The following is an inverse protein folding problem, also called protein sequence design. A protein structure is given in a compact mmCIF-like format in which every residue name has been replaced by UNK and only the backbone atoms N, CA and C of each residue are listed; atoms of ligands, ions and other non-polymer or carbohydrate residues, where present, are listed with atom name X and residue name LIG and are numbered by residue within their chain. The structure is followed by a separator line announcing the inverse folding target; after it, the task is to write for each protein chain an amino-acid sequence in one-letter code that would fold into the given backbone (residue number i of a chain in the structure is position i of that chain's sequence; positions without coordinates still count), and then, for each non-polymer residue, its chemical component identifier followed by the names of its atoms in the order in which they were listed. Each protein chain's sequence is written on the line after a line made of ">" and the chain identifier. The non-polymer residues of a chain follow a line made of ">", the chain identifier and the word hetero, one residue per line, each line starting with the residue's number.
data_IF_497766915255
#
_entry.id   IF_497766915255
#
_cell.length_a   1.000
_cell.length_b   1.000
_cell.length_c   1.000
_cell.angle_alpha   90.00
_cell.angle_beta   90.00
_cell.angle_gamma   90.00
#
_symmetry.space_group_name_H-M   'P 1'
#
loop_
_entity.id
_entity.type
_entity.pdbx_description
1 polymer ?
#
# COMPACT_ATOMS: atom_id res chain seq x y z
N UNK A 1 -11.42 11.51 -16.40
CA UNK A 1 -10.23 11.18 -15.64
C UNK A 1 -10.13 10.31 -14.93
N UNK A 2 -9.24 9.13 -14.88
CA UNK A 2 -8.88 8.35 -13.63
C UNK A 2 -8.24 8.36 -12.35
N UNK A 3 -9.01 8.59 -11.81
CA UNK A 3 -7.78 9.50 -10.34
C UNK A 3 -6.91 8.51 -9.53
N UNK A 4 -7.45 7.22 -9.19
CA UNK A 4 -6.52 5.82 -9.28
C UNK A 4 -6.97 4.69 -10.20
N UNK A 5 -5.70 4.66 -10.43
CA UNK A 5 -5.70 3.13 -11.26
C UNK A 5 -6.19 1.97 -10.53
N UNK A 6 -5.65 0.60 -11.00
CA UNK A 6 -5.67 -0.76 -10.66
C UNK A 6 -4.84 -0.78 -9.70
N UNK A 7 -5.16 -0.89 -8.12
CA UNK A 7 -4.37 -0.60 -7.18
C UNK A 7 -3.45 -2.74 -6.81
N UNK A 8 -2.36 -2.07 -6.75
CA UNK A 8 -1.50 -3.52 -6.42
C UNK A 8 -1.42 -3.75 -4.69
N UNK A 9 -1.89 -4.71 -4.47
CA UNK A 9 -2.13 -5.21 -2.94
C UNK A 9 -0.81 -5.78 -2.48
N UNK A 10 0.64 -4.69 -1.93
CA UNK A 10 1.60 -5.29 -1.50
C UNK A 10 1.55 -5.25 0.02
N UNK A 11 2.34 -6.04 0.70
CA UNK A 11 2.88 -6.20 1.95
C UNK A 11 2.74 -7.33 2.90
N UNK A 12 2.34 -7.18 4.06
CA UNK A 12 2.82 -8.57 4.48
C UNK A 12 1.82 -9.65 3.82
N UNK A 13 2.05 -10.67 3.72
CA UNK A 13 2.10 -12.32 3.15
C UNK A 13 1.83 -13.44 4.35
N UNK A 14 2.15 -14.33 4.44
CA UNK A 14 2.40 -15.22 5.69
C UNK A 14 0.75 -15.55 5.82
N UNK A 15 -0.02 -15.36 5.38
CA UNK A 15 -1.42 -15.54 5.79
C UNK A 15 -2.19 -14.91 6.79
N UNK A 16 -1.45 -13.52 6.27
CA UNK A 16 -2.50 -12.48 6.91
C UNK A 16 -3.59 -12.23 6.27
N UNK A 17 -4.90 -12.07 6.95
CA UNK A 17 -6.02 -11.84 6.35
C UNK A 17 -6.38 -10.19 5.67
N UNK A 18 -5.12 -9.59 5.92
CA UNK A 18 -5.81 -7.91 5.94
C UNK A 18 -6.06 -7.77 4.47
N UNK A 19 -6.14 -8.56 3.19
CA UNK A 19 -6.64 -8.46 2.28
C UNK A 19 -7.57 -8.86 2.22
N UNK A 20 -8.22 -9.83 2.45
CA UNK A 20 -9.80 -10.44 2.80
C UNK A 20 -10.15 -8.99 3.54
N UNK A 21 -10.40 -8.37 4.55
CA UNK A 21 -10.68 -7.23 4.82
C UNK A 21 -10.87 -6.31 4.26
N UNK A 22 -9.78 -5.74 2.96
CA UNK A 22 -9.69 -4.60 2.38
C UNK A 22 -10.90 -4.58 1.38
N UNK A 23 -10.66 -6.22 0.50
CA UNK A 23 -11.21 -6.29 -0.62
C UNK A 23 -12.52 -6.06 -0.87
N UNK A 24 -12.96 -6.18 0.26
CA UNK A 24 -14.76 -6.14 -0.10
C UNK A 24 -15.22 -4.63 -0.09
N UNK A 25 -14.29 -3.95 0.13
CA UNK A 25 -14.31 -2.17 0.52
C UNK A 25 -13.83 -1.74 -0.64
N UNK A 26 -12.75 -2.02 -1.16
CA UNK A 26 -12.55 -1.36 -2.97
C UNK A 26 -13.39 -1.90 -3.22
N UNK A 27 -14.35 -3.27 -3.30
CA UNK A 27 -15.28 -3.62 -4.50
C UNK A 27 -16.35 -2.78 -3.78
N UNK A 28 -17.01 -2.45 -2.81
CA UNK A 28 -17.83 -1.55 -3.10
C UNK A 28 -17.77 0.13 -3.29
N UNK A 29 -16.44 0.45 -3.30
CA UNK A 29 -15.97 1.39 -4.67
C UNK A 29 -15.90 1.31 -5.95
N UNK A 30 -15.78 0.56 -6.12
CA UNK A 30 -15.61 -0.27 -7.89
C UNK A 30 -14.59 0.22 -7.92
N UNK A 31 -13.15 0.01 -6.98
CA UNK A 31 -11.86 -0.20 -7.18
C UNK A 31 -11.17 -0.76 -7.96
N UNK A 32 -10.29 -1.18 -8.53
CA UNK A 32 -9.89 -2.33 -9.51
C UNK A 32 -8.78 -2.40 -8.88
N UNK A 33 -8.31 -4.11 -8.07
CA UNK A 33 -6.90 -4.28 -7.74
C UNK A 33 -6.43 -5.44 -8.22
N UNK A 34 -4.84 -5.83 -8.24
CA UNK A 34 -4.79 -7.11 -8.23
C UNK A 34 -4.02 -7.11 -7.27
N UNK A 35 -4.82 -8.99 -6.74
CA UNK A 35 -3.86 -8.95 -5.51
C UNK A 35 -2.73 -10.16 -5.84
N UNK A 36 -1.74 -10.06 -5.46
CA UNK A 36 -0.51 -10.67 -6.06
C UNK A 36 0.04 -12.34 -5.28
N UNK A 37 -1.11 -12.95 -4.10
CA UNK A 37 -1.43 -13.48 -3.05
C UNK A 37 -1.97 -14.99 -4.19
N UNK A 38 -1.09 -15.61 -4.30
CA UNK A 38 -1.15 -17.24 -4.97
C UNK A 38 -0.62 -18.49 -4.25
N UNK A 39 -1.61 -19.46 -4.34
CA UNK A 39 -1.56 -20.64 -3.26
C UNK A 39 0.19 -21.61 -4.02
N UNK A 40 0.63 -21.27 -5.34
CA UNK A 40 2.09 -21.52 -6.16
C UNK A 40 2.44 -20.57 -6.75
N UNK A 41 3.43 -19.80 -5.86
CA UNK A 41 4.31 -18.93 -6.69
C UNK A 41 5.11 -19.27 -7.32
N UNK A 42 5.91 -18.70 -8.43
CA UNK A 42 6.73 -19.49 -9.55
C UNK A 42 6.89 -18.45 -10.57
N UNK A 43 7.95 -18.27 -11.33
CA UNK A 43 8.64 -17.20 -12.29
C UNK A 43 7.60 -16.36 -13.21
N UNK A 44 7.12 -17.17 -13.32
CA UNK A 44 5.25 -16.77 -14.63
C UNK A 44 4.96 -15.60 -13.24
N UNK A 45 3.95 -15.68 -12.44
CA UNK A 45 3.59 -15.17 -10.91
C UNK A 45 4.86 -13.80 -10.88
N UNK A 46 6.08 -13.90 -11.07
CA UNK A 46 7.16 -12.68 -10.43
C UNK A 46 6.83 -11.82 -12.18
N UNK A 47 6.96 -12.31 -12.37
CA UNK A 47 6.63 -11.97 -14.40
C UNK A 47 5.56 -10.73 -14.61
N UNK A 48 3.87 -11.20 -13.87
CA UNK A 48 2.93 -10.86 -14.16
C UNK A 48 3.23 -9.76 -12.68
N UNK A 49 3.54 -9.75 -11.13
CA UNK A 49 3.36 -8.67 -11.02
C UNK A 49 4.50 -7.37 -11.08
N UNK A 50 5.72 -8.13 -11.98
CA UNK A 50 6.44 -6.89 -12.34
C UNK A 50 5.98 -6.16 -13.36
N UNK A 51 4.83 -6.40 -14.36
CA UNK A 51 4.03 -6.15 -15.39
C UNK A 51 3.28 -5.11 -14.33
N UNK A 52 2.67 -5.44 -13.49
CA UNK A 52 1.59 -4.77 -13.11
C UNK A 52 1.73 -3.30 -12.44
N UNK A 53 3.00 -4.10 -11.57
CA UNK A 53 4.28 -2.55 -10.76
C UNK A 53 4.29 -1.52 -11.52
N UNK A 54 4.20 -1.60 -13.22
CA UNK A 54 4.83 -0.58 -13.93
C UNK A 54 3.13 0.46 -14.40
N UNK A 55 2.20 -0.15 -14.13
CA UNK A 55 0.74 0.30 -14.49
C UNK A 55 -0.09 0.56 -13.25
N UNK A 56 0.38 -0.38 -12.23
CA UNK A 56 -0.80 -0.30 -11.16
C UNK A 56 -0.35 1.30 -10.35
N UNK A 57 -1.22 1.46 -8.98
CA UNK A 57 -1.15 2.65 -8.48
C UNK A 57 -0.92 1.80 -7.08
N UNK A 58 -0.46 1.73 -5.40
CA UNK A 58 -0.10 0.70 -4.74
C UNK A 58 -0.79 1.13 -3.57
N UNK A 59 -1.58 -0.32 -2.66
CA UNK A 59 -1.37 0.31 -1.33
C UNK A 59 -1.07 -1.24 -0.81
N UNK A 60 0.28 -0.36 0.27
CA UNK A 60 1.00 -1.76 1.53
C UNK A 60 0.22 -1.23 2.83
N UNK A 61 0.24 -2.91 3.05
CA UNK A 61 -0.12 -3.02 4.66
C UNK A 61 0.80 -4.05 4.89
N UNK A 62 1.53 -3.58 6.18
CA UNK A 62 2.34 -4.11 6.88
C UNK A 62 1.69 -4.61 8.28
N UNK A 63 1.75 -5.72 8.47
CA UNK A 63 1.21 -6.18 10.35
C UNK A 63 2.45 -6.76 10.86
N UNK A 64 2.48 -6.91 12.03
CA UNK A 64 3.11 -7.52 12.88
C UNK A 64 3.29 -9.17 12.59
N UNK A 65 2.72 -9.79 11.32
CA UNK A 65 2.72 -10.71 10.57
C UNK A 65 4.07 -11.01 9.75
N UNK A 66 4.85 -9.44 9.22
CA UNK A 66 5.75 -9.12 8.71
C UNK A 66 7.15 -9.81 8.90
N UNK A 67 7.57 -10.56 8.11
CA UNK A 67 9.09 -11.46 8.58
C UNK A 67 9.86 -11.23 7.61
N UNK A 68 9.55 -10.81 6.17
CA UNK A 68 10.53 -10.50 5.50
C UNK A 68 10.64 -9.30 5.28
N UNK A 69 12.43 -8.61 4.39
CA UNK A 69 12.33 -7.48 4.77
C UNK A 69 12.31 -6.42 3.52
N UNK A 70 11.80 -7.37 2.31
CA UNK A 70 11.68 -7.05 0.71
C UNK A 70 10.80 -5.90 0.57
N UNK A 71 9.44 -6.23 1.34
CA UNK A 71 8.63 -5.42 1.26
C UNK A 71 8.99 -3.57 1.77
N UNK A 72 9.61 -3.65 2.61
CA UNK A 72 9.82 -2.39 2.94
C UNK A 72 11.03 -1.42 1.49
N UNK A 73 11.40 -2.76 0.90
CA UNK A 73 12.47 -2.03 -0.66
C UNK A 73 11.29 -1.58 -1.49
N UNK A 74 10.23 -2.52 -1.41
CA UNK A 74 9.29 -2.49 -2.60
C UNK A 74 8.63 -1.22 -2.40
N UNK A 75 8.06 -1.01 -0.96
CA UNK A 75 8.11 0.59 -0.78
C UNK A 75 8.24 1.32 -0.82
N UNK A 76 9.33 2.08 -0.79
CA UNK A 76 10.51 2.79 -1.47
C UNK A 76 10.37 3.16 -3.47
N UNK A 77 10.82 1.79 -3.52
CA UNK A 77 10.47 1.45 -4.85
C UNK A 77 9.70 2.47 -5.77
N UNK A 78 8.28 1.64 -4.82
CA UNK A 78 6.81 2.68 -5.26
C UNK A 78 7.05 3.94 -5.79
N UNK A 79 7.02 4.32 -4.53
CA UNK A 79 7.46 5.93 -4.22
C UNK A 79 7.44 6.48 -5.38
N UNK A 80 9.16 5.82 -5.82
CA UNK A 80 9.83 6.29 -6.64
C UNK A 80 9.37 6.49 -8.01
N UNK A 81 8.77 5.05 -8.19
CA UNK A 81 7.86 5.16 -9.45
C UNK A 81 6.89 6.00 -9.77
N UNK A 82 5.81 6.33 -8.57
CA UNK A 82 4.97 7.68 -8.46
C UNK A 82 4.70 8.96 -8.17
N UNK A 83 6.27 9.47 -7.85
CA UNK A 83 6.79 10.75 -8.05
C UNK A 83 6.06 11.59 -8.46
N UNK A 84 5.67 11.51 -9.83
CA UNK A 84 5.09 12.35 -11.05
C UNK A 84 3.52 12.61 -10.76
N UNK A 85 3.26 11.21 -10.73
CA UNK A 85 1.86 11.05 -10.76
C UNK A 85 1.37 9.40 -10.78
N UNK A 86 0.44 9.46 -9.93
CA UNK A 86 -0.45 7.94 -9.31
C UNK A 86 -0.64 7.75 -7.77
N UNK A 87 -0.95 6.78 -6.99
CA UNK A 87 -1.10 7.00 -5.65
C UNK A 87 -0.21 5.92 -4.88
N UNK A 88 0.14 6.13 -3.79
CA UNK A 88 1.26 5.09 -2.98
C UNK A 88 0.77 5.32 -1.24
N UNK A 89 -0.15 4.57 -0.87
CA UNK A 89 -0.60 4.45 0.26
C UNK A 89 0.26 3.62 1.16
N UNK A 90 0.44 3.94 2.23
CA UNK A 90 1.61 2.23 3.01
C UNK A 90 0.53 2.63 4.58
N UNK A 91 -0.17 1.42 4.63
CA UNK A 91 -0.26 1.51 6.75
C UNK A 91 0.38 0.55 7.47
N UNK A 92 1.24 0.84 8.48
CA UNK A 92 1.45 -0.12 9.53
C UNK A 92 -0.17 -0.67 10.36
N UNK A 93 0.23 -1.47 10.77
CA UNK A 93 -0.85 -1.99 11.84
C UNK A 93 -0.33 -2.35 13.11
N UNK A 94 -1.19 -2.26 14.03
CA UNK A 94 -0.79 -2.85 15.75
C UNK A 94 0.03 -2.19 16.22
N UNK A 95 0.46 -1.01 16.20
CA UNK A 95 1.89 -0.43 16.30
C UNK A 95 2.13 -1.02 18.47
N UNK A 96 1.08 -0.99 18.91
CA UNK A 96 1.74 -1.57 20.64
C UNK A 96 2.09 -2.72 20.15
N UNK A 97 1.85 -3.78 19.27
CA UNK A 97 2.26 -5.31 19.06
C UNK A 97 3.76 -5.36 18.61
N UNK A 98 4.30 -4.07 18.45
CA UNK A 98 5.42 -4.27 17.84
C UNK A 98 6.49 -4.06 19.32
N UNK A 99 7.88 -4.28 19.09
CA UNK A 99 9.05 -4.16 20.43
C UNK A 99 9.45 -2.87 19.96
N UNK A 100 10.02 -2.07 21.29
CA UNK A 100 10.30 -0.94 21.08
C UNK A 100 11.52 -0.75 19.29
N UNK A 101 11.84 -1.25 18.78
CA UNK A 101 12.99 -1.29 18.24
C UNK A 101 12.16 -1.34 16.85
N UNK A 102 11.67 -2.88 16.69
CA UNK A 102 10.84 -2.52 15.77
C UNK A 102 9.88 -1.18 14.96
N UNK A 103 8.68 -0.60 16.47
CA UNK A 103 8.45 0.16 16.48
C UNK A 103 8.83 1.49 15.99
N UNK A 104 10.47 1.80 16.23
CA UNK A 104 11.14 2.87 16.36
C UNK A 104 11.65 2.97 14.23
N UNK A 105 11.34 1.70 13.62
CA UNK A 105 11.72 1.49 12.36
C UNK A 105 10.87 1.59 11.46
N UNK A 106 9.68 1.32 12.31
CA UNK A 106 8.31 1.11 11.45
C UNK A 106 8.28 2.65 11.00
N UNK A 107 8.02 3.38 11.93
CA UNK A 107 8.13 4.82 12.73
C UNK A 107 9.02 5.66 11.34
N UNK A 108 10.29 5.46 11.34
CA UNK A 108 10.92 5.62 10.18
C UNK A 108 10.80 5.55 9.09
N UNK A 109 10.69 4.50 9.19
CA UNK A 109 9.73 4.06 7.02
C UNK A 109 8.56 5.08 7.11
N UNK A 110 7.75 5.22 7.73
CA UNK A 110 6.58 6.47 7.61
C UNK A 110 6.65 7.38 7.52
N UNK A 111 7.65 8.16 8.33
CA UNK A 111 8.20 9.10 8.27
C UNK A 111 9.36 9.84 6.53
N UNK A 112 9.95 8.52 6.65
CA UNK A 112 10.47 8.85 5.42
C UNK A 112 9.73 8.67 4.01
N UNK A 113 8.87 8.06 3.95
CA UNK A 113 7.85 8.10 2.68
C UNK A 113 7.05 9.44 2.52
N UNK A 114 6.66 9.87 3.95
CA UNK A 114 6.26 11.01 3.82
C UNK A 114 7.44 12.38 3.19
N UNK A 115 7.99 12.08 3.86
CA UNK A 115 9.13 13.38 3.80
C UNK A 115 9.59 13.34 1.84
N UNK A 116 9.43 12.18 1.30
CA UNK A 116 10.08 12.01 0.00
C UNK A 116 8.96 12.58 -0.97
N UNK A 117 7.43 12.10 -0.31
CA UNK A 117 6.13 13.06 -0.77
C UNK A 117 6.22 14.53 -0.73
N UNK A 118 6.37 15.06 0.47
CA UNK A 118 6.40 16.12 0.72
C UNK A 118 7.64 17.19 -0.34
N UNK A 119 8.91 16.74 -0.26
CA UNK A 119 9.89 16.89 -1.05
C UNK A 119 9.88 17.08 -2.49
N UNK A 120 9.27 15.77 -3.36
CA UNK A 120 8.42 16.12 -4.69
C UNK A 120 7.14 16.58 -4.67
N UNK A 121 6.42 17.24 -3.64
CA UNK A 121 5.05 18.20 -3.50
C UNK A 121 3.67 16.79 -4.31
N UNK A 122 3.64 15.50 -3.45
CA UNK A 122 3.38 14.86 -4.20
C UNK A 122 2.11 14.77 -3.32
N UNK A 123 1.45 15.62 -2.13
CA UNK A 123 0.45 16.17 -1.71
C UNK A 123 -0.32 14.77 -1.05
N UNK A 124 -1.53 14.64 -1.27
CA UNK A 124 -2.34 13.33 -1.02
C UNK A 124 -1.78 12.26 -1.33
N UNK A 125 -1.27 12.13 -2.81
CA UNK A 125 -1.16 10.78 -3.72
C UNK A 125 -0.20 9.52 -2.94
N UNK A 126 0.57 10.22 -2.03
CA UNK A 126 1.81 9.21 -1.22
C UNK A 126 1.56 9.65 0.25
N UNK A 127 1.24 9.15 0.45
CA UNK A 127 0.97 8.77 2.51
C UNK A 127 1.20 7.52 3.23
N UNK A 128 2.12 7.51 4.37
CA UNK A 128 2.30 6.08 4.91
C UNK A 128 1.92 7.14 6.47
N UNK A 129 1.16 5.90 7.02
CA UNK A 129 0.67 5.91 8.04
C UNK A 129 0.72 5.06 9.37
N UNK A 130 0.83 5.17 10.46
CA UNK A 130 0.03 4.11 11.60
C UNK A 130 -1.48 4.07 11.40
N UNK A 131 -2.34 2.24 11.19
CA UNK A 131 -3.60 2.91 11.16
C UNK A 131 -3.96 1.63 12.55
N UNK A 132 -5.40 1.50 12.59
CA UNK A 132 -5.86 0.49 13.25
C UNK A 132 -6.35 -0.58 12.80
N UNK A 133 -6.71 -0.68 11.78
CA UNK A 133 -7.13 -1.64 10.55
C UNK A 133 -7.04 -1.43 9.27
N UNK A 134 -7.09 -2.31 8.55
CA UNK A 134 -6.58 -2.53 6.96
C UNK A 134 -7.44 -1.20 6.22
N UNK A 135 -8.99 -1.28 6.62
CA UNK A 135 -9.62 -0.09 5.81
C UNK A 135 -9.64 0.78 6.05
N UNK A 136 -8.77 1.39 7.44
CA UNK A 136 -8.29 2.60 7.06
C UNK A 136 -7.25 3.27 6.32
N UNK A 137 -7.01 2.34 5.85
CA UNK A 137 -6.08 3.08 4.59
C UNK A 137 -6.39 4.10 3.54
N UNK A 138 -7.86 3.66 3.36
CA UNK A 138 -8.79 4.28 2.46
C UNK A 138 -9.17 5.96 2.72
N UNK A 139 -8.85 6.24 4.20
CA UNK A 139 -9.15 7.48 4.48
C UNK A 139 -7.76 8.10 4.12
N UNK A 140 -6.66 7.52 3.98
CA UNK A 140 -5.19 8.50 3.82
C UNK A 140 -5.17 9.19 2.58
N UNK A 141 -6.43 9.27 1.49
CA UNK A 141 -5.76 9.47 0.38
C UNK A 141 -7.64 10.22 0.13
N UNK A 142 -7.53 11.91 -0.78
CA UNK A 142 -8.59 12.40 -0.87
C UNK A 142 -9.06 11.89 -2.07
N UNK A 143 -7.89 11.53 -3.36
CA UNK A 143 -8.23 10.87 -4.78
C UNK A 143 -9.36 9.61 -4.41
N UNK A 144 -9.31 8.84 -3.47
CA UNK A 144 -10.04 7.76 -3.08
C UNK A 144 -11.61 8.57 -3.02
N UNK A 145 -11.55 9.05 -2.39
CA UNK A 145 -12.91 9.52 -1.50
C UNK A 145 -13.26 10.59 -2.82
N UNK A 146 -12.56 11.05 -3.34
CA UNK A 146 -13.43 11.85 -4.64
C UNK A 146 -13.98 10.85 -5.67
N UNK A 147 -13.05 9.62 -5.80
CA UNK A 147 -13.60 8.80 -6.91
C UNK A 147 -15.06 8.34 -6.13
N UNK A 148 -15.13 7.93 -5.46
CA UNK A 148 -16.46 7.41 -4.56
C UNK A 148 -17.61 8.42 -4.74
N UNK A 149 -17.03 9.73 -4.88
CA UNK A 149 -18.15 10.88 -5.04
C UNK A 149 -18.40 11.29 -6.34
N UNK A 150 -17.64 10.88 -7.32
CA UNK A 150 -17.95 11.04 -8.55
C UNK A 150 -18.81 9.69 -9.14
N UNK A 151 -19.41 8.87 -8.64
CA UNK A 151 -19.94 7.89 -8.62
C UNK A 151 -21.52 7.76 -8.09
#
# INVERSE_FOLDING_TARGET
>A
MKLVNKLFLGGTCNNDPWREELIPELDKLGIEYFNPVVDDWNEQCRLIEQEEKKHDDFIYIITPNQKGVYSFAEIIDSVYRRLIKGCVLVGFTSKSTYDKAQEKSMSAIISLVNEIASDNKCGYRIKAAWIDKPTDILGLSKLMYSKKLMK
#
